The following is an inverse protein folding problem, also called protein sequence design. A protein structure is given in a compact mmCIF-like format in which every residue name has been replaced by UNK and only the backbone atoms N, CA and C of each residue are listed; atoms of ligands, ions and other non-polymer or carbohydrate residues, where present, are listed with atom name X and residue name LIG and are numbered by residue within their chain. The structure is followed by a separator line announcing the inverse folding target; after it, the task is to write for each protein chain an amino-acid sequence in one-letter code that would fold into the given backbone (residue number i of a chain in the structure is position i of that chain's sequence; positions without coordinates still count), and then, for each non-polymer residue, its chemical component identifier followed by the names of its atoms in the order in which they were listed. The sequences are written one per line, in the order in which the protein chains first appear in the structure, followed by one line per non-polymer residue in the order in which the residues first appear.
data_IF_549634262845
#
_entry.id   IF_549634262845
#
_cell.length_a   1.000
_cell.length_b   1.000
_cell.length_c   1.000
_cell.angle_alpha   90.00
_cell.angle_beta   90.00
_cell.angle_gamma   90.00
#
_symmetry.space_group_name_H-M   'P 1'
#
loop_
_entity.id
_entity.type
_entity.pdbx_description
1 polymer ?
#
# COMPACT_ATOMS: atom_id res chain seq x y z
N UNK A 1 -57.96 -24.35 31.06
CA UNK A 1 -57.15 -23.16 31.75
C UNK A 1 -55.83 -22.95 32.38
N UNK A 2 -54.92 -22.11 31.69
CA UNK A 2 -53.99 -21.43 32.45
C UNK A 2 -53.01 -20.92 31.21
N UNK A 3 -53.63 -19.55 30.52
CA UNK A 3 -53.08 -18.43 29.34
C UNK A 3 -51.83 -18.04 30.41
N UNK A 4 -50.04 -18.21 29.60
CA UNK A 4 -49.16 -17.34 29.99
C UNK A 4 -49.24 -16.46 29.15
N UNK A 5 -49.21 -15.30 29.10
CA UNK A 5 -48.99 -14.55 28.47
C UNK A 5 -47.35 -13.74 28.72
N UNK A 6 -46.49 -14.04 28.12
CA UNK A 6 -45.05 -13.35 27.91
C UNK A 6 -45.67 -11.85 27.74
N UNK A 7 -45.45 -10.95 27.92
CA UNK A 7 -45.17 -9.74 27.46
C UNK A 7 -43.89 -9.61 26.92
N UNK A 8 -43.39 -9.12 25.67
CA UNK A 8 -42.47 -9.00 25.08
C UNK A 8 -42.23 -7.51 24.97
N UNK A 9 -41.27 -6.87 25.83
CA UNK A 9 -41.27 -5.19 25.52
C UNK A 9 -40.20 -5.08 24.11
N UNK A 10 -40.59 -4.35 22.96
CA UNK A 10 -39.69 -4.11 21.72
C UNK A 10 -39.81 -2.86 22.19
N UNK A 11 -38.11 -2.40 22.76
CA UNK A 11 -37.47 -1.35 22.54
C UNK A 11 -37.55 -0.95 21.05
N UNK A 12 -38.16 -0.18 20.11
CA UNK A 12 -38.44 0.84 19.39
C UNK A 12 -36.22 1.16 19.28
N UNK A 13 -36.01 1.34 18.73
CA UNK A 13 -34.52 1.71 18.61
C UNK A 13 -34.64 2.59 17.09
N UNK A 14 -35.11 3.55 17.07
CA UNK A 14 -35.08 4.39 15.86
C UNK A 14 -33.42 4.40 15.56
N UNK A 15 -33.68 3.59 14.01
CA UNK A 15 -32.14 4.50 13.51
C UNK A 15 -32.30 5.73 12.88
N UNK A 16 -31.21 6.18 13.65
CA UNK A 16 -31.00 7.73 13.31
C UNK A 16 -30.62 7.40 11.51
N UNK A 17 -31.31 8.23 10.50
CA UNK A 17 -30.91 8.00 9.24
C UNK A 17 -29.26 8.84 9.01
N UNK A 18 -28.70 8.14 8.64
CA UNK A 18 -27.22 8.39 8.64
C UNK A 18 -27.59 8.09 6.89
N UNK A 19 -27.72 9.45 5.81
CA UNK A 19 -27.24 9.04 4.20
C UNK A 19 -26.18 9.07 4.40
N UNK A 20 -26.44 7.66 3.97
CA UNK A 20 -24.97 7.00 3.15
C UNK A 20 -25.09 7.17 1.83
N UNK A 21 -23.71 7.61 1.11
CA UNK A 21 -24.04 7.97 -0.11
C UNK A 21 -24.41 6.47 -0.68
N UNK A 22 -24.89 6.30 -1.62
CA UNK A 22 -25.30 5.56 -2.61
C UNK A 22 -23.50 4.42 -3.68
N UNK A 23 -23.84 3.78 -3.58
CA UNK A 23 -22.67 3.19 -4.58
C UNK A 23 -22.87 3.45 -6.06
N UNK A 24 -22.21 3.35 -6.99
CA UNK A 24 -22.29 3.72 -8.44
C UNK A 24 -23.05 2.71 -8.64
N UNK A 25 -23.52 3.28 -9.63
CA UNK A 25 -24.97 2.73 -10.13
C UNK A 25 -24.64 1.23 -11.09
N UNK A 26 -23.76 1.65 -11.68
CA UNK A 26 -23.07 0.78 -12.74
C UNK A 26 -22.05 1.00 -13.05
N UNK A 27 -21.43 -0.11 -13.74
CA UNK A 27 -19.76 -0.32 -13.82
C UNK A 27 -19.50 0.87 -15.09
N UNK A 28 -20.07 1.79 -15.68
CA UNK A 28 -20.16 2.86 -16.50
C UNK A 28 -19.96 3.80 -15.88
N UNK A 29 -20.44 4.15 -14.84
CA UNK A 29 -20.56 4.99 -14.02
C UNK A 29 -19.43 5.12 -12.74
N UNK A 30 -18.97 3.60 -12.58
CA UNK A 30 -17.55 3.67 -11.97
C UNK A 30 -15.94 3.74 -12.56
N UNK A 31 -16.36 2.93 -14.06
CA UNK A 31 -15.38 3.58 -14.90
C UNK A 31 -15.12 5.21 -15.18
N UNK A 32 -16.59 5.96 -15.41
CA UNK A 32 -15.81 7.29 -15.53
C UNK A 32 -15.70 8.03 -14.50
N UNK A 33 -15.59 7.37 -13.18
CA UNK A 33 -15.35 7.85 -11.94
C UNK A 33 -14.27 9.16 -11.59
N UNK A 34 -14.36 10.44 -11.07
CA UNK A 34 -13.71 10.82 -10.75
C UNK A 34 -13.45 11.93 -8.99
N UNK A 35 -12.23 11.70 -8.83
CA UNK A 35 -12.55 12.41 -7.19
C UNK A 35 -13.08 14.43 -7.71
N UNK A 36 -14.02 14.82 -7.02
CA UNK A 36 -14.48 15.87 -7.14
C UNK A 36 -13.71 17.11 -6.85
N UNK A 37 -12.98 17.97 -8.19
CA UNK A 37 -12.68 18.95 -7.55
C UNK A 37 -10.74 19.01 -8.04
N UNK A 38 -10.31 17.77 -8.26
CA UNK A 38 -9.35 17.02 -8.68
C UNK A 38 -9.32 16.98 -9.97
N UNK A 39 -7.88 17.10 -10.61
CA UNK A 39 -7.73 17.00 -11.75
C UNK A 39 -7.59 15.49 -12.10
N UNK A 40 -6.42 14.45 -12.73
CA UNK A 40 -6.27 12.95 -13.01
C UNK A 40 -5.16 12.57 -12.14
N UNK A 41 -5.48 12.40 -10.55
CA UNK A 41 -4.83 11.93 -9.26
C UNK A 41 -4.76 10.40 -9.20
N UNK A 42 -5.74 9.99 -10.22
CA UNK A 42 -5.42 8.71 -10.29
C UNK A 42 -5.49 7.52 -11.32
N UNK A 43 -5.04 6.87 -11.29
CA UNK A 43 -5.48 5.50 -12.59
C UNK A 43 -5.40 3.85 -12.12
N UNK A 44 -5.69 3.55 -13.14
CA UNK A 44 -5.95 2.06 -12.47
C UNK A 44 -4.46 1.77 -13.35
N UNK A 45 -4.32 0.35 -12.44
CA UNK A 45 -2.96 -0.28 -12.79
C UNK A 45 -3.39 -1.27 -13.88
N UNK A 46 -4.08 -2.03 -14.50
CA UNK A 46 -4.78 -2.44 -15.72
C UNK A 46 -5.15 -1.32 -16.82
N UNK A 47 -5.42 0.06 -16.87
CA UNK A 47 -5.52 0.36 -17.74
C UNK A 47 -4.63 0.60 -18.85
N UNK A 48 -5.44 0.43 -19.98
CA UNK A 48 -5.04 0.56 -21.19
C UNK A 48 -4.05 2.02 -21.86
N UNK A 49 -2.85 1.74 -22.75
CA UNK A 49 -2.19 3.03 -23.53
C UNK A 49 -3.24 4.33 -23.68
N UNK A 50 -4.34 4.24 -23.92
CA UNK A 50 -4.99 4.77 -24.32
C UNK A 50 -5.98 5.51 -22.93
N UNK A 51 -6.08 4.80 -22.04
CA UNK A 51 -6.47 5.59 -20.82
C UNK A 51 -5.73 5.97 -19.86
N UNK A 52 -4.12 5.51 -20.13
CA UNK A 52 -3.22 5.59 -19.02
C UNK A 52 -3.32 7.55 -18.94
N UNK A 53 -3.30 8.18 -17.58
CA UNK A 53 -3.53 9.71 -17.97
C UNK A 53 -2.00 10.19 -19.12
N UNK A 54 -2.56 11.50 -19.85
CA UNK A 54 -1.68 11.63 -20.61
C UNK A 54 -1.10 13.12 -19.93
N UNK A 55 -0.83 13.62 -18.68
CA UNK A 55 -0.63 14.69 -18.19
C UNK A 55 1.04 14.27 -17.30
N UNK A 56 1.56 15.79 -17.21
CA UNK A 56 2.88 15.42 -17.09
C UNK A 56 3.28 14.95 -15.41
N UNK A 57 2.15 15.21 -14.93
CA UNK A 57 2.55 14.56 -13.37
C UNK A 57 2.44 13.40 -12.99
N UNK A 58 2.45 12.66 -14.16
CA UNK A 58 2.30 11.21 -13.95
C UNK A 58 4.53 10.66 -14.10
N UNK A 59 4.87 11.50 -14.99
CA UNK A 59 6.54 11.13 -15.49
C UNK A 59 7.51 12.19 -14.46
N UNK A 60 8.45 11.50 -13.95
CA UNK A 60 9.24 11.95 -12.99
C UNK A 60 10.15 12.99 -14.14
N UNK A 61 9.95 14.11 -13.83
CA UNK A 61 10.84 15.73 -14.38
C UNK A 61 12.04 15.14 -13.63
N UNK A 62 13.15 14.24 -13.91
CA UNK A 62 14.26 14.10 -13.40
C UNK A 62 15.30 14.83 -14.33
N UNK A 63 16.56 16.02 -14.17
CA UNK A 63 17.58 16.40 -14.96
C UNK A 63 18.77 15.19 -14.95
N UNK A 64 18.44 13.91 -14.31
CA UNK A 64 19.54 13.05 -13.90
C UNK A 64 19.79 12.01 -15.43
N UNK A 65 20.71 11.98 -16.06
CA UNK A 65 20.80 10.27 -17.11
C UNK A 65 20.25 9.12 -16.60
N UNK A 66 19.91 9.33 -15.20
CA UNK A 66 19.24 8.11 -14.79
C UNK A 66 17.74 8.69 -14.31
N UNK A 67 16.92 7.24 -13.80
CA UNK A 67 15.24 6.92 -13.39
C UNK A 67 15.47 6.39 -12.08
N UNK A 68 15.95 6.38 -10.56
CA UNK A 68 16.03 5.42 -9.73
C UNK A 68 14.32 5.89 -9.11
N UNK A 69 13.69 4.64 -9.31
CA UNK A 69 12.50 3.70 -8.64
C UNK A 69 12.86 2.77 -7.37
N UNK A 70 12.07 3.20 -6.57
CA UNK A 70 11.67 2.52 -4.89
C UNK A 70 10.21 2.13 -5.41
N UNK A 71 10.29 0.44 -5.18
CA UNK A 71 8.83 -0.17 -4.82
C UNK A 71 8.92 -0.73 -3.79
N UNK A 72 8.09 -0.08 -2.20
CA UNK A 72 8.05 -0.75 -1.32
C UNK A 72 6.51 -1.84 -0.99
N UNK A 73 6.79 -3.41 -0.69
CA UNK A 73 5.62 -3.79 -0.59
C UNK A 73 4.72 -3.84 0.24
N UNK A 74 3.13 -4.60 0.53
CA UNK A 74 2.66 -4.85 1.60
C UNK A 74 3.79 -5.82 2.19
N UNK A 75 3.09 -6.16 3.31
CA UNK A 75 3.31 -7.46 4.48
C UNK A 75 3.06 -6.68 5.72
N UNK A 76 2.51 -5.82 6.43
CA UNK A 76 1.86 -5.83 7.70
C UNK A 76 3.17 -5.33 8.31
N UNK A 77 2.97 -6.11 9.63
CA UNK A 77 4.57 -6.08 10.56
C UNK A 77 5.71 -6.47 9.94
N UNK A 78 5.76 -6.85 8.60
CA UNK A 78 7.41 -7.13 7.75
C UNK A 78 7.51 -5.93 7.53
N UNK A 79 7.18 -4.80 7.52
CA UNK A 79 7.39 -3.80 6.91
C UNK A 79 8.40 -3.38 7.63
N UNK A 80 8.72 -3.56 8.76
CA UNK A 80 9.72 -3.64 9.52
C UNK A 80 11.27 -4.01 8.68
N UNK A 81 11.12 -4.64 8.34
CA UNK A 81 12.46 -4.65 7.05
C UNK A 81 12.80 -3.68 5.71
N UNK A 82 11.71 -3.17 5.56
CA UNK A 82 12.35 -2.10 4.91
C UNK A 82 13.08 -1.13 5.86
N UNK A 83 12.31 -0.68 6.56
CA UNK A 83 12.56 0.22 7.96
C UNK A 83 14.22 0.45 8.19
N UNK A 84 14.74 -1.37 8.37
CA UNK A 84 15.84 -1.65 8.75
C UNK A 84 17.07 -1.64 7.24
N UNK A 85 16.28 -1.41 6.27
CA UNK A 85 17.03 -1.73 4.95
C UNK A 85 17.60 0.51 4.54
N UNK A 86 16.25 0.82 4.92
CA UNK A 86 16.43 2.46 4.90
C UNK A 86 17.34 3.07 5.86
N UNK A 87 17.29 2.69 7.14
CA UNK A 87 18.16 2.88 8.30
C UNK A 87 19.91 2.71 7.67
N UNK A 88 19.52 1.68 7.35
CA UNK A 88 20.83 0.86 6.92
C UNK A 88 21.71 1.92 5.68
N UNK A 89 20.72 2.39 4.68
CA UNK A 89 21.33 3.11 3.69
C UNK A 89 21.69 4.53 3.89
N UNK A 90 20.76 4.68 5.26
CA UNK A 90 21.21 6.33 5.45
C UNK A 90 22.72 6.36 6.74
N UNK A 91 22.63 5.25 7.17
CA UNK A 91 24.08 5.00 8.29
C UNK A 91 24.99 4.94 6.85
N UNK A 92 25.34 4.14 6.19
CA UNK A 92 26.41 4.36 4.84
C UNK A 92 26.32 5.26 4.45
N UNK A 93 25.16 6.52 4.06
CA UNK A 93 25.36 7.03 3.36
C UNK A 93 25.19 6.96 1.78
N UNK A 94 24.60 6.06 1.53
CA UNK A 94 24.94 5.08 0.01
C UNK A 94 23.35 4.99 -0.30
N UNK A 95 22.06 5.64 -0.05
CA UNK A 95 20.57 5.64 -0.01
C UNK A 95 20.54 6.34 -1.17
N UNK A 96 20.16 6.13 -2.66
CA UNK A 96 19.81 7.07 -3.65
C UNK A 96 19.03 7.33 -3.69
N UNK A 97 18.95 8.67 -4.14
CA UNK A 97 17.61 9.90 -4.34
C UNK A 97 16.77 9.64 -5.41
N UNK A 98 15.58 8.93 -4.95
CA UNK A 98 14.46 8.46 -5.76
C UNK A 98 13.62 9.40 -6.29
N UNK A 99 13.58 8.99 -8.07
CA UNK A 99 12.55 9.93 -8.39
C UNK A 99 11.38 9.48 -8.41
N UNK A 100 11.23 7.91 -8.24
CA UNK A 100 9.78 7.25 -8.16
C UNK A 100 9.91 6.63 -6.87
N UNK A 101 8.79 6.74 -5.90
CA UNK A 101 8.70 6.21 -4.88
C UNK A 101 7.31 5.66 -5.07
N UNK A 102 7.15 4.29 -4.71
CA UNK A 102 5.90 3.61 -4.82
C UNK A 102 5.42 2.48 -3.34
N UNK A 103 4.25 2.92 -2.91
CA UNK A 103 3.81 1.74 -1.99
C UNK A 103 2.41 1.75 -1.37
N UNK A 104 2.48 -0.18 -0.93
CA UNK A 104 1.26 -0.38 -0.65
C UNK A 104 1.42 -1.12 0.50
N UNK A 105 0.12 -0.80 1.34
CA UNK A 105 -0.46 -1.34 2.17
C UNK A 105 0.95 -0.98 3.55
N UNK A 106 1.49 -1.48 4.29
CA UNK A 106 2.88 -1.25 4.48
C UNK A 106 3.61 0.00 4.77
N UNK A 107 3.57 -0.55 2.96
CA UNK A 107 5.05 0.03 2.11
C UNK A 107 3.84 1.58 1.75
N UNK A 108 2.80 1.68 1.92
CA UNK A 108 2.22 3.18 1.44
C UNK A 108 2.62 3.80 2.92
N UNK A 109 2.52 3.11 3.71
CA UNK A 109 2.84 4.29 5.31
C UNK A 109 4.60 4.80 5.35
N UNK A 110 5.22 3.51 4.58
CA UNK A 110 6.57 4.03 4.61
C UNK A 110 6.70 5.06 3.48
N UNK A 111 6.39 4.79 2.19
CA UNK A 111 6.60 5.71 1.07
C UNK A 111 6.86 7.59 1.48
N UNK A 112 5.85 7.67 2.18
CA UNK A 112 6.17 9.11 1.94
C UNK A 112 7.40 9.76 2.96
N UNK A 113 7.74 8.80 3.51
CA UNK A 113 8.87 9.27 4.55
C UNK A 113 10.07 8.98 3.70
N UNK A 114 10.03 7.45 3.20
CA UNK A 114 11.32 7.27 2.10
C UNK A 114 11.41 8.20 1.01
N UNK A 115 10.24 8.58 0.87
CA UNK A 115 10.29 10.09 -0.34
C UNK A 115 10.28 11.34 0.00
N UNK A 116 10.47 11.92 1.44
CA UNK A 116 11.06 12.82 1.78
C UNK A 116 12.65 12.53 2.42
N UNK A 117 13.06 11.22 2.66
CA UNK A 117 14.52 11.28 2.67
C UNK A 117 14.68 10.40 4.42
N UNK A 118 16.01 10.61 4.67
CA UNK A 118 16.57 10.39 5.87
C UNK A 118 16.19 11.18 7.55
N UNK A 119 16.05 12.31 6.97
CA UNK A 119 14.94 12.78 7.98
C UNK A 119 13.86 11.99 8.76
N UNK A 120 13.45 11.10 8.19
CA UNK A 120 12.50 10.08 8.39
C UNK A 120 12.46 9.17 9.11
N UNK A 121 13.99 8.85 8.89
CA UNK A 121 14.82 7.46 9.71
C UNK A 121 14.10 6.78 11.00
N UNK A 122 14.46 7.83 12.18
CA UNK A 122 13.64 7.97 13.08
C UNK A 122 12.24 7.73 13.54
N UNK A 123 11.90 8.40 12.67
CA UNK A 123 10.40 8.20 13.07
C UNK A 123 9.28 6.65 12.30
N UNK A 124 10.47 6.07 11.31
CA UNK A 124 10.25 5.12 11.08
C UNK A 124 10.61 3.93 11.80
N UNK A 125 11.92 4.15 12.10
CA UNK A 125 12.21 3.14 13.65
C UNK A 125 11.28 3.19 14.62
N UNK A 126 10.88 4.05 15.00
CA UNK A 126 10.07 4.28 16.01
C UNK A 126 8.49 3.58 15.86
N UNK A 127 8.03 3.85 15.02
CA UNK A 127 6.69 3.08 14.55
C UNK A 127 6.47 1.68 14.50
N UNK A 128 7.83 1.38 13.77
CA UNK A 128 7.62 -0.12 13.53
C UNK A 128 8.42 -1.13 14.54
N UNK A 129 9.16 -0.53 15.57
CA UNK A 129 10.22 -1.11 16.48
C UNK A 129 10.07 -1.03 17.86
N UNK A 130 9.17 0.12 18.51
CA UNK A 130 8.24 1.04 19.35
C UNK A 130 7.96 0.09 20.51
N UNK A 131 6.70 -0.51 19.52
CA UNK A 131 5.75 -1.20 20.11
C UNK A 131 4.07 -0.62 19.94
N UNK A 132 4.27 0.56 19.23
CA UNK A 132 3.05 1.00 19.21
C UNK A 132 2.27 0.91 17.25
N UNK A 133 2.79 0.19 17.32
CA UNK A 133 1.84 -0.71 16.19
C UNK A 133 0.87 -2.22 16.98
N UNK A 134 1.23 -2.04 18.52
CA UNK A 134 0.54 -3.65 19.09
C UNK A 134 -1.07 -2.78 19.45
N UNK A 135 -0.99 -1.55 19.57
CA UNK A 135 -2.22 -0.81 20.10
C UNK A 135 -2.64 -0.85 19.16
N UNK A 136 -2.78 -1.05 17.52
CA UNK A 136 -3.41 -1.22 16.60
C UNK A 136 -4.07 -2.64 16.66
N UNK A 137 -3.25 -3.85 17.00
CA UNK A 137 -3.65 -5.49 17.44
C UNK A 137 -5.01 -5.15 18.58
N UNK A 138 -4.50 -4.34 19.15
CA UNK A 138 -5.42 -4.69 20.47
C UNK A 138 -6.76 -4.16 20.55
N UNK A 139 -7.40 -3.05 19.78
CA UNK A 139 -8.69 -3.03 19.61
C UNK A 139 -9.61 -4.23 19.11
N UNK A 140 -9.68 -5.00 19.16
CA UNK A 140 -10.75 -6.14 18.72
C UNK A 140 -11.86 -5.77 19.25
N UNK A 141 -12.98 -6.00 18.16
CA UNK A 141 -14.71 -5.55 18.30
C UNK A 141 -14.80 -7.47 19.13
N UNK A 142 -16.11 -6.67 19.89
CA UNK A 142 -16.17 -8.05 21.21
C UNK A 142 -16.88 -8.95 20.43
N UNK A 143 -17.99 -8.65 18.95
CA UNK A 143 -18.49 -9.66 17.98
C UNK A 143 -17.68 -10.11 16.87
N UNK A 144 -17.08 -10.97 16.86
CA UNK A 144 -16.01 -11.85 15.79
C UNK A 144 -16.76 -11.97 14.58
N UNK A 145 -16.47 -12.00 13.64
CA UNK A 145 -17.02 -12.16 12.46
C UNK A 145 -18.75 -11.64 12.22
N UNK A 146 -19.18 -11.23 12.67
CA UNK A 146 -20.90 -10.58 12.35
C UNK A 146 -20.31 -9.08 12.31
N UNK A 147 -19.27 -8.61 11.74
CA UNK A 147 -19.58 -7.48 11.82
C UNK A 147 -18.08 -7.13 10.46
N UNK A 148 -17.88 -5.75 9.70
CA UNK A 148 -17.52 -5.70 8.70
C UNK A 148 -15.99 -5.66 8.50
N UNK A 149 -15.48 -6.06 9.86
CA UNK A 149 -14.00 -6.17 9.84
C UNK A 149 -13.74 -7.17 11.55
N UNK A 150 -12.47 -7.65 11.74
CA UNK A 150 -12.06 -7.83 13.21
C UNK A 150 -11.78 -6.41 13.87
N UNK A 151 -11.11 -5.70 13.55
CA UNK A 151 -10.06 -4.67 14.37
C UNK A 151 -11.07 -3.11 14.10
N UNK A 152 -10.92 -2.17 14.62
CA UNK A 152 -11.84 -0.95 14.50
C UNK A 152 -10.84 -0.14 13.70
N UNK A 153 -11.58 0.52 13.04
CA UNK A 153 -10.50 1.93 11.62
C UNK A 153 -9.85 2.60 12.71
N UNK A 154 -10.46 3.34 13.84
CA UNK A 154 -9.81 3.97 14.27
C UNK A 154 -8.22 4.46 14.66
N UNK A 155 -7.95 3.04 15.66
CA UNK A 155 -6.52 3.05 16.02
C UNK A 155 -5.73 3.69 14.96
N UNK A 156 -5.71 2.92 13.60
CA UNK A 156 -4.65 3.12 12.35
C UNK A 156 -4.97 4.05 11.82
N UNK A 157 -6.11 5.34 11.68
CA UNK A 157 -6.41 6.22 11.44
C UNK A 157 -6.02 7.48 12.13
N UNK A 158 -6.19 7.35 13.49
CA UNK A 158 -5.33 8.51 14.56
C UNK A 158 -3.50 8.14 14.26
N UNK A 159 -3.28 7.01 13.93
CA UNK A 159 -2.06 6.84 13.68
C UNK A 159 -1.32 7.68 12.59
N UNK A 160 -2.21 7.47 12.00
CA UNK A 160 -2.00 7.66 10.49
C UNK A 160 -1.61 9.65 10.15
N UNK A 161 -3.01 10.11 10.98
CA UNK A 161 -3.17 11.60 11.27
C UNK A 161 -2.18 11.88 12.09
N UNK A 162 -1.90 11.20 13.15
CA UNK A 162 -0.59 12.03 13.83
C UNK A 162 0.86 12.28 13.50
N UNK A 163 1.16 11.10 12.35
CA UNK A 163 2.06 11.16 11.42
C UNK A 163 2.15 11.40 10.06
N UNK A 164 1.13 11.45 9.34
CA UNK A 164 0.58 12.35 7.90
C UNK A 164 -0.35 13.69 8.66
N UNK A 165 0.80 14.65 8.53
CA UNK A 165 0.48 15.89 9.27
C UNK A 165 0.36 17.03 7.82
N UNK A 166 -0.24 18.32 8.12
CA UNK A 166 -0.16 19.29 7.46
C UNK A 166 1.36 19.74 6.43
N UNK A 167 2.38 19.47 7.73
CA UNK A 167 3.30 19.90 6.89
C UNK A 167 4.47 18.68 6.28
N UNK A 168 3.89 17.31 6.54
CA UNK A 168 4.25 16.39 5.13
C UNK A 168 3.62 16.63 4.00
N UNK A 169 2.36 16.76 4.07
CA UNK A 169 2.10 17.00 3.08
C UNK A 169 2.00 18.26 2.64
N UNK A 170 2.83 19.55 2.69
CA UNK A 170 3.30 20.50 2.41
C UNK A 170 5.00 20.18 1.41
N UNK A 171 5.70 19.17 2.18
CA UNK A 171 6.85 18.89 1.99
C UNK A 171 6.89 17.08 0.51
N UNK A 172 6.06 16.87 0.99
CA UNK A 172 5.64 16.04 -0.51
C UNK A 172 4.89 17.19 -1.71
N UNK A 173 4.29 17.74 -1.60
CA UNK A 173 3.94 18.49 -2.52
C UNK A 173 5.40 18.78 -3.34
N UNK A 174 6.46 19.73 -2.37
CA UNK A 174 7.34 20.63 -2.60
C UNK A 174 8.35 19.39 -3.23
N UNK A 175 8.69 18.45 -3.24
CA UNK A 175 9.26 17.24 -3.58
C UNK A 175 8.37 16.77 -5.23
N UNK A 176 7.21 17.04 -5.12
CA UNK A 176 6.49 16.61 -6.48
C UNK A 176 6.66 17.54 -7.26
N UNK A 177 7.04 19.21 -6.85
CA UNK A 177 7.18 20.23 -8.03
C UNK A 177 8.82 20.27 -8.55
N UNK A 178 9.50 19.43 -7.94
CA UNK A 178 10.83 19.00 -8.09
C UNK A 178 10.83 17.73 -9.24
N UNK A 179 9.86 17.40 -9.52
CA UNK A 179 9.63 16.27 -10.35
C UNK A 179 9.73 15.13 -10.22
N UNK A 180 9.19 14.99 -8.81
CA UNK A 180 9.59 13.10 -7.87
C UNK A 180 7.87 12.96 -7.99
N UNK A 181 7.63 11.77 -8.00
CA UNK A 181 6.25 11.33 -7.77
C UNK A 181 6.37 10.06 -6.44
N UNK A 182 5.18 10.13 -5.95
CA UNK A 182 5.00 9.49 -5.10
C UNK A 182 3.60 8.69 -5.39
N UNK A 183 3.34 7.28 -5.07
CA UNK A 183 2.23 6.77 -5.49
C UNK A 183 2.10 5.63 -4.58
N UNK A 184 0.46 5.41 -4.20
CA UNK A 184 0.09 4.60 -3.22
C UNK A 184 -1.09 3.92 -4.31
N UNK A 185 -1.05 2.18 -3.62
CA UNK A 185 -2.16 1.44 -4.22
C UNK A 185 -2.89 1.29 -3.78
N UNK A 186 -4.44 1.35 -3.68
CA UNK A 186 -5.47 1.03 -3.45
C UNK A 186 -6.24 -0.25 -4.29
N UNK A 187 -6.83 -1.27 -3.61
CA UNK A 187 -7.80 -1.77 -4.79
C UNK A 187 -9.32 -1.16 -4.00
N UNK A 188 -10.16 -1.22 -5.36
CA UNK A 188 -11.77 -0.98 -5.33
C UNK A 188 -12.38 -1.69 -5.13
N UNK A 189 -13.04 -2.07 -4.18
CA UNK A 189 -13.66 -3.35 -4.12
C UNK A 189 -14.87 -4.06 -4.80
N UNK A 190 -15.48 -2.82 -5.60
CA UNK A 190 -17.16 -3.03 -6.08
C UNK A 190 -16.67 -2.89 -7.37
N UNK A 191 -14.98 -2.43 -8.41
CA UNK A 191 -14.84 -2.84 -9.32
C UNK A 191 -13.68 -4.02 -9.68
N UNK A 192 -12.95 -4.08 -8.68
CA UNK A 192 -12.21 -5.30 -8.33
C UNK A 192 -10.89 -4.54 -9.18
N UNK A 193 -10.41 -3.30 -9.33
CA UNK A 193 -9.60 -2.84 -9.79
C UNK A 193 -8.76 -2.46 -8.97
N UNK A 194 -7.54 -2.40 -9.20
CA UNK A 194 -5.89 -1.80 -8.33
C UNK A 194 -6.15 -0.09 -9.10
N UNK A 195 -6.20 0.60 -8.20
CA UNK A 195 -6.19 2.15 -8.13
C UNK A 195 -4.59 2.91 -7.43
N UNK A 196 -3.66 3.22 -8.75
CA UNK A 196 -2.44 4.11 -8.16
C UNK A 196 -3.35 5.42 -8.29
N UNK A 197 -2.86 6.11 -7.34
CA UNK A 197 -2.86 7.88 -6.64
C UNK A 197 -1.64 8.33 -6.84
N UNK A 198 -2.05 9.21 -7.40
CA UNK A 198 -0.74 10.26 -7.19
C UNK A 198 -0.97 11.10 -5.97
N UNK A 199 -0.26 10.52 -5.23
CA UNK A 199 -0.20 11.45 -3.56
C UNK A 199 0.44 12.97 -3.64
N UNK A 200 1.60 12.73 -4.56
CA UNK A 200 2.34 14.28 -4.98
C UNK A 200 1.39 15.28 -5.42
N UNK A 201 0.55 14.83 -6.59
CA UNK A 201 -0.67 16.01 -7.48
C UNK A 201 -1.59 16.14 -6.05
N UNK A 202 -2.43 15.34 -5.34
CA UNK A 202 -2.92 15.36 -4.36
C UNK A 202 -2.52 16.43 -3.13
N UNK A 203 -1.40 16.12 -2.59
CA UNK A 203 -0.41 17.33 -2.13
C UNK A 203 -0.41 18.90 -2.85
N UNK A 204 0.13 18.63 -4.19
CA UNK A 204 0.41 20.29 -4.39
C UNK A 204 -0.87 20.61 -5.00
N UNK A 205 -2.71 19.93 -4.90
CA UNK A 205 -3.48 20.16 -5.92
C UNK A 205 -3.78 21.63 -4.79
N UNK A 206 -3.28 21.95 -3.62
CA UNK A 206 -3.72 23.07 -3.04
C UNK A 206 -5.46 22.97 -2.36
N UNK A 207 -6.04 22.18 -2.54
CA UNK A 207 -7.47 21.98 -2.26
C UNK A 207 -7.46 21.93 -0.52
N UNK A 208 -8.53 22.00 -0.05
CA UNK A 208 -8.48 21.87 1.63
C UNK A 208 -8.52 21.07 2.10
N UNK A 209 -9.11 20.08 1.61
CA UNK A 209 -9.80 18.61 1.82
C UNK A 209 -8.45 17.53 1.26
N UNK A 210 -7.65 18.25 0.54
CA UNK A 210 -6.42 17.57 0.09
C UNK A 210 -5.48 16.60 1.19
N UNK A 211 -5.51 17.17 2.67
CA UNK A 211 -4.95 16.07 3.79
C UNK A 211 -5.50 14.92 4.08
N UNK A 212 -6.80 15.43 4.45
CA UNK A 212 -7.79 14.50 4.38
C UNK A 212 -8.08 13.15 3.36
N UNK A 213 -8.20 13.46 2.02
CA UNK A 213 -7.92 12.61 1.18
C UNK A 213 -6.77 11.77 0.94
N UNK A 214 -5.50 12.41 1.28
CA UNK A 214 -4.28 11.84 1.68
C UNK A 214 -4.51 10.60 2.93
N UNK A 215 -4.71 10.98 3.51
CA UNK A 215 -4.97 10.30 5.00
C UNK A 215 -5.76 9.00 4.99
N UNK A 216 -6.88 9.22 3.60
CA UNK A 216 -8.15 8.36 3.86
C UNK A 216 -7.74 7.46 2.33
N UNK A 217 -6.98 7.59 1.46
CA UNK A 217 -6.06 7.25 0.99
C UNK A 217 -5.32 5.99 1.49
N UNK A 218 -4.17 6.41 2.53
CA UNK A 218 -3.22 5.82 3.10
C UNK A 218 -3.89 4.53 4.13
N UNK A 219 -5.31 5.22 4.44
CA UNK A 219 -5.87 4.34 5.59
C UNK A 219 -6.55 3.14 4.69
N UNK A 220 -6.80 3.24 3.66
CA UNK A 220 -7.68 2.28 2.61
C UNK A 220 -6.09 1.11 2.49
N UNK A 221 -5.23 1.58 1.67
CA UNK A 221 -4.18 1.09 1.39
C UNK A 221 -3.76 0.01 2.49
N UNK A 222 -3.63 0.26 3.61
CA UNK A 222 -3.54 -0.61 4.91
C UNK A 222 -4.34 -1.31 5.51
N UNK A 223 -5.42 -1.03 4.90
CA UNK A 223 -6.74 -1.63 5.74
C UNK A 223 -7.02 -3.03 4.88
N UNK A 224 -6.17 -3.95 5.45
CA UNK A 224 -6.51 -5.43 4.77
C UNK A 224 -7.41 -6.13 5.12
N UNK A 225 -8.22 -6.71 3.73
CA UNK A 225 -9.48 -7.54 3.87
C UNK A 225 -9.87 -7.92 5.29
N UNK A 226 -10.94 -8.09 6.10
CA UNK A 226 -10.99 -9.13 7.11
C UNK A 226 -10.28 -8.69 8.54
N UNK A 227 -9.55 -7.82 7.98
CA UNK A 227 -8.50 -7.40 9.51
C UNK A 227 -9.04 -5.96 9.71
N UNK A 228 -9.16 -5.37 8.86
CA UNK A 228 -9.44 -3.62 8.97
C UNK A 228 -10.66 -3.30 7.83
N UNK A 229 -11.95 -2.53 8.43
CA UNK A 229 -12.76 -1.88 7.36
C UNK A 229 -12.30 -1.20 6.55
N UNK A 230 -12.67 -1.74 5.27
CA UNK A 230 -12.24 -0.94 4.07
C UNK A 230 -13.20 0.66 4.30
N UNK A 231 -12.53 1.84 3.15
CA UNK A 231 -12.67 3.24 3.55
C UNK A 231 -13.71 3.55 2.16
N UNK A 232 -14.69 4.47 2.42
CA UNK A 232 -15.36 5.28 1.86
C UNK A 232 -14.82 5.78 0.97
N UNK A 233 -14.51 6.58 -0.57
CA UNK A 233 -13.61 7.61 -0.69
C UNK A 233 -14.75 7.86 -1.42
N UNK A 234 -14.99 9.33 -1.60
CA UNK A 234 -16.33 10.02 -2.26
C UNK A 234 -15.55 10.30 -4.12
N UNK A 235 -16.44 9.56 -5.06
CA UNK A 235 -16.35 9.98 -6.57
C UNK A 235 -17.79 10.88 -6.74
N UNK A 236 -17.30 11.37 -8.51
CA UNK A 236 -17.91 11.69 -8.57
C UNK A 236 -18.30 11.11 -10.38
N UNK A 237 -19.84 11.03 -10.99
CA UNK A 237 -19.78 10.78 -12.65
C UNK A 237 -21.05 11.22 -12.94
N UNK A 238 -21.38 12.45 -13.81
CA UNK A 238 -22.28 12.69 -14.56
C UNK A 238 -23.08 13.92 -13.70
N UNK A 239 -21.80 14.32 -12.63
CA UNK A 239 -23.01 15.32 -12.00
C UNK A 239 -23.41 14.64 -10.66
N UNK A 240 -23.41 12.79 -10.43
CA UNK A 240 -24.04 12.32 -9.53
C UNK A 240 -22.63 12.07 -8.06
N UNK A 241 -22.74 11.98 -6.90
CA UNK A 241 -21.66 11.52 -6.27
C UNK A 241 -22.17 10.26 -5.59
N UNK A 242 -21.18 9.27 -5.41
CA UNK A 242 -21.53 8.27 -4.72
C UNK A 242 -19.81 7.77 -3.96
N UNK A 243 -20.24 6.58 -3.16
CA UNK A 243 -18.83 6.24 -2.68
C UNK A 243 -18.55 4.83 -3.03
N UNK A 244 -17.04 5.08 -3.11
CA UNK A 244 -16.27 3.82 -3.95
C UNK A 244 -15.71 3.29 -2.71
N UNK A 245 -15.76 2.07 -2.41
CA UNK A 245 -15.37 0.94 -1.43
C UNK A 245 -14.17 0.70 -1.55
N UNK A 246 -12.98 1.04 -0.93
CA UNK A 246 -11.33 0.90 -1.56
C UNK A 246 -10.83 0.47 0.50
N UNK A 247 -9.68 -0.71 -0.33
CA UNK A 247 -9.49 -1.35 0.93
C UNK A 247 -7.66 -2.01 0.26
N UNK A 248 -6.84 -2.70 1.17
CA UNK A 248 -5.41 -2.60 1.21
C UNK A 248 -5.12 -3.23 -0.50
N UNK A 249 -4.18 -2.71 -0.83
CA UNK A 249 -3.59 -2.58 -2.69
C UNK A 249 -3.43 -4.03 -2.42
N UNK A 250 -2.83 -4.61 -1.53
CA UNK A 250 -2.19 -5.87 -1.63
C UNK A 250 -3.23 -6.93 -2.33
N UNK A 251 -4.31 -7.04 -2.10
CA UNK A 251 -5.39 -7.65 -2.54
C UNK A 251 -5.17 -7.66 -4.45
N UNK A 252 -5.04 -6.70 -5.07
CA UNK A 252 -4.76 -6.73 -6.29
C UNK A 252 -3.32 -6.82 -6.55
N UNK A 253 -2.11 -6.05 -6.06
CA UNK A 253 -0.85 -6.20 -6.36
C UNK A 253 -0.26 -5.98 -4.89
N UNK A 254 1.11 -6.73 -4.63
CA UNK A 254 1.61 -6.61 -3.57
C UNK A 254 3.09 -5.50 -3.73
N UNK A 255 3.20 -5.25 -4.97
CA UNK A 255 4.01 -4.08 -5.35
C UNK A 255 3.43 -3.80 -6.58
N UNK A 256 3.80 -1.83 -6.75
CA UNK A 256 2.71 -1.53 -7.63
C UNK A 256 4.02 -1.74 -8.69
N UNK A 257 3.84 -2.45 -9.75
CA UNK A 257 4.11 -2.89 -11.26
C UNK A 257 4.11 -1.66 -11.84
N UNK A 258 5.09 -1.78 -12.57
CA UNK A 258 4.96 -1.01 -13.92
C UNK A 258 3.31 -1.27 -14.56
N UNK A 259 2.75 -0.30 -15.18
CA UNK A 259 0.96 -0.50 -15.58
C UNK A 259 1.07 -1.54 -16.79
N UNK A 260 0.31 -2.39 -16.74
CA UNK A 260 0.15 -3.53 -17.63
C UNK A 260 0.54 -3.34 -19.15
N UNK A 261 -0.68 -2.24 -19.59
CA UNK A 261 -0.19 -1.73 -20.59
C UNK A 261 1.36 -1.61 -21.79
N UNK A 262 2.16 -0.85 -20.50
CA UNK A 262 3.36 -1.45 -20.98
C UNK A 262 4.03 -2.13 -20.95
N UNK A 263 4.01 -3.45 -19.71
CA UNK A 263 4.40 -5.06 -19.97
C UNK A 263 3.54 -5.19 -21.08
N UNK A 264 2.92 -4.88 -22.02
CA UNK A 264 2.35 -5.75 -23.48
C UNK A 264 2.61 -5.12 -24.21
N UNK A 265 3.00 -3.83 -24.00
CA UNK A 265 3.47 -2.95 -25.87
C UNK A 265 4.57 -3.33 -26.46
N UNK A 266 4.59 -3.62 -27.77
CA UNK A 266 6.13 -4.28 -28.65
C UNK A 266 6.37 -2.79 -29.18
N UNK A 267 6.18 -1.84 -28.74
CA UNK A 267 6.79 -0.20 -28.44
C UNK A 267 7.49 -0.45 -27.29
N UNK A 268 9.36 -0.07 -27.40
CA UNK A 268 9.85 0.39 -26.52
C UNK A 268 9.77 1.87 -25.68
N UNK A 269 8.24 1.64 -24.77
CA UNK A 269 8.08 3.19 -24.15
C UNK A 269 9.34 3.01 -23.13
N UNK A 270 10.67 2.93 -23.77
CA UNK A 270 12.00 3.97 -23.02
C UNK A 270 11.56 5.03 -23.09
N UNK A 271 12.62 5.79 -21.89
CA UNK A 271 12.78 7.19 -22.27
C UNK A 271 13.17 7.45 -23.73
N UNK A 272 12.71 8.27 -24.24
CA UNK A 272 13.06 9.01 -25.39
C UNK A 272 15.05 9.38 -26.00
N UNK A 273 15.71 9.20 -24.94
CA UNK A 273 17.07 9.48 -24.29
C UNK A 273 17.19 8.46 -23.17
N UNK A 274 19.05 8.02 -23.55
CA UNK A 274 19.36 7.21 -23.10
C UNK A 274 19.65 7.01 -21.52
N UNK A 275 18.16 6.62 -20.95
CA UNK A 275 18.48 7.63 -19.01
C UNK A 275 18.05 5.98 -18.16
N UNK A 276 19.23 5.26 -17.79
CA UNK A 276 18.99 4.38 -16.96
C UNK A 276 18.52 4.39 -15.94
N UNK A 277 17.55 3.18 -15.91
CA UNK A 277 16.38 2.90 -15.28
C UNK A 277 16.76 2.19 -14.22
N UNK A 278 16.73 2.28 -13.16
CA UNK A 278 17.12 1.45 -11.53
C UNK A 278 15.77 1.08 -10.68
N UNK A 279 15.32 0.29 -10.72
CA UNK A 279 14.47 -0.47 -9.97
C UNK A 279 15.42 -1.12 -8.35
N UNK A 280 14.43 -0.23 -7.26
CA UNK A 280 14.74 -0.81 -5.87
C UNK A 280 13.76 -1.34 -5.36
N UNK A 281 13.34 -3.00 -5.34
CA UNK A 281 12.24 -3.69 -4.78
C UNK A 281 12.57 -3.95 -3.27
N UNK A 282 11.95 -3.50 -2.36
CA UNK A 282 11.94 -4.04 -1.24
C UNK A 282 10.48 -4.86 -0.87
N UNK A 283 10.49 -6.33 -0.81
CA UNK A 283 9.79 -6.88 -0.23
C UNK A 283 9.40 -7.68 1.40
N UNK A 284 8.57 -6.61 1.88
CA UNK A 284 8.33 -7.21 2.95
C UNK A 284 7.59 -8.27 3.64
N UNK A 285 7.93 -9.74 2.60
CA UNK A 285 7.22 -10.97 3.22
C UNK A 285 8.20 -11.78 2.68
N UNK A 286 8.35 -12.52 3.28
CA UNK A 286 9.36 -14.12 3.04
C UNK A 286 8.37 -14.46 1.52
N UNK A 287 9.70 -14.62 0.75
CA UNK A 287 8.98 -15.18 -0.89
C UNK A 287 9.51 -17.15 -0.95
N UNK A 288 10.48 -17.29 -0.18
CA UNK A 288 10.35 -19.08 -0.04
C UNK A 288 9.47 -19.82 0.69
N UNK A 289 9.11 -20.91 -0.12
CA UNK A 289 8.55 -21.57 0.85
C UNK A 289 8.72 -21.60 2.81
N UNK A 290 7.48 -21.73 3.56
CA UNK A 290 7.63 -21.41 5.11
C UNK A 290 6.93 -22.69 5.54
N UNK A 291 7.41 -23.34 6.22
CA UNK A 291 7.25 -24.19 7.17
C UNK A 291 6.10 -23.92 8.35
N UNK A 292 5.25 -24.45 8.46
CA UNK A 292 3.88 -24.03 9.60
C UNK A 292 2.79 -25.21 9.71
N UNK A 293 2.75 -25.70 10.86
CA UNK A 293 1.62 -26.38 11.29
C UNK A 293 0.33 -25.52 11.41
N UNK A 294 -0.88 -25.17 10.30
CA UNK A 294 -1.62 -24.77 10.16
C UNK A 294 -2.61 -25.31 10.98
N UNK A 295 -3.11 -25.13 12.16
CA UNK A 295 -4.43 -25.19 13.09
C UNK A 295 -5.25 -25.73 11.74
N UNK A 296 -6.45 -27.14 11.89
CA UNK A 296 -7.32 -27.28 11.01
C UNK A 296 -9.04 -26.25 11.74
N UNK A 297 -8.89 -25.02 11.67
CA UNK A 297 -10.20 -24.29 11.94
C UNK A 297 -9.62 -23.15 10.69
N UNK A 298 -11.21 -22.59 10.58
CA UNK A 298 -11.92 -22.56 9.58
C UNK A 298 -10.87 -20.84 9.00
N UNK A 299 -10.48 -19.88 10.20
CA UNK A 299 -10.11 -18.68 10.01
C UNK A 299 -8.14 -18.91 9.64
N UNK A 300 -7.67 -19.81 10.40
CA UNK A 300 -6.21 -20.26 9.97
C UNK A 300 -6.33 -20.85 8.90
N UNK A 301 -6.82 -21.45 8.33
CA UNK A 301 -6.85 -22.15 6.75
C UNK A 301 -7.61 -20.84 6.16
N UNK A 302 -7.85 -20.22 5.97
CA UNK A 302 -8.37 -18.89 5.08
C UNK A 302 -6.90 -18.09 5.13
N UNK A 303 -6.27 -17.58 6.29
CA UNK A 303 -5.42 -17.04 6.46
C UNK A 303 -4.17 -17.90 6.12
N UNK A 304 -3.90 -18.87 5.97
CA UNK A 304 -2.83 -19.29 5.57
C UNK A 304 -2.94 -19.52 3.80
N UNK A 305 -3.91 -19.28 3.55
CA UNK A 305 -4.16 -20.18 1.64
C UNK A 305 -3.94 -18.41 2.10
N UNK A 306 -4.85 -17.52 1.89
CA UNK A 306 -4.46 -15.73 1.39
C UNK A 306 -2.40 -15.63 1.36
N UNK A 307 -2.03 -16.46 2.69
CA UNK A 307 -0.52 -15.90 2.52
C UNK A 307 0.18 -16.46 1.29
N UNK A 308 -0.19 -17.84 1.18
CA UNK A 308 -0.02 -18.45 0.03
C UNK A 308 -0.21 -17.72 -1.10
N UNK A 309 -1.57 -17.32 -1.67
CA UNK A 309 -1.78 -16.26 -2.49
C UNK A 309 -1.18 -15.20 -3.10
N UNK A 310 -0.92 -14.20 -1.87
CA UNK A 310 0.22 -12.89 -1.79
C UNK A 310 1.45 -14.04 -2.41
N UNK A 311 1.92 -14.39 -1.90
CA UNK A 311 3.31 -15.05 -1.76
C UNK A 311 3.29 -15.64 -3.63
N UNK A 312 2.58 -15.94 -4.04
CA UNK A 312 2.35 -16.46 -5.43
C UNK A 312 2.24 -15.31 -6.52
N UNK A 313 1.31 -14.28 -5.86
CA UNK A 313 1.20 -13.20 -7.26
C UNK A 313 2.39 -12.03 -6.64
N UNK A 314 2.96 -11.95 -5.73
CA UNK A 314 4.13 -11.32 -5.22
C UNK A 314 5.34 -12.16 -6.82
N UNK A 315 5.55 -13.29 -6.69
CA UNK A 315 6.48 -14.06 -7.46
C UNK A 315 6.39 -14.25 -8.92
N UNK A 316 4.83 -14.18 -9.26
CA UNK A 316 4.37 -13.73 -10.32
C UNK A 316 5.20 -11.99 -10.96
N UNK A 317 4.96 -11.19 -9.95
CA UNK A 317 4.98 -9.98 -10.35
C UNK A 317 6.55 -8.78 -10.55
N UNK A 318 7.10 -10.15 -9.06
CA UNK A 318 8.80 -9.74 -9.66
C UNK A 318 9.09 -10.32 -10.68
N UNK A 319 8.76 -11.48 -11.52
CA UNK A 319 9.24 -12.31 -12.61
C UNK A 319 8.54 -11.29 -13.65
N UNK A 320 7.96 -10.58 -14.03
CA UNK A 320 7.37 -9.65 -15.01
C UNK A 320 8.37 -8.81 -14.80
N UNK A 321 8.43 -7.76 -13.93
CA UNK A 321 9.05 -6.83 -13.65
C UNK A 321 10.54 -6.70 -13.84
N UNK A 322 11.37 -8.34 -13.31
CA UNK A 322 12.39 -8.84 -14.23
C UNK A 322 12.85 -8.81 -15.73
N UNK A 323 11.71 -8.95 -16.09
CA UNK A 323 11.43 -9.74 -17.28
C UNK A 323 11.78 -8.40 -18.37
N UNK A 324 10.86 -7.77 -18.18
CA UNK A 324 10.82 -6.29 -18.22
C UNK A 324 12.37 -5.05 -18.32
N UNK A 325 12.75 -5.58 -17.28
CA UNK A 325 13.69 -4.58 -16.70
C UNK A 325 15.12 -5.56 -17.56
N UNK A 326 15.02 -6.88 -18.10
CA UNK A 326 15.89 -7.10 -19.37
C UNK A 326 15.67 -7.19 -20.38
N UNK A 327 14.30 -6.98 -21.09
CA UNK A 327 14.05 -5.77 -22.32
C UNK A 327 14.59 -4.96 -22.22
N UNK A 328 14.24 -3.93 -21.21
CA UNK A 328 14.52 -2.28 -20.99
C UNK A 328 16.07 -2.13 -21.03
N UNK A 329 16.56 -3.50 -20.50
CA UNK A 329 18.16 -3.18 -19.99
C UNK A 329 18.44 -2.25 -18.95
N UNK A 330 17.07 -2.11 -17.89
CA UNK A 330 16.67 -1.28 -16.52
C UNK A 330 17.82 -2.36 -15.80
N UNK A 331 18.47 -1.53 -14.35
CA UNK A 331 18.80 -2.54 -13.68
C UNK A 331 17.63 -2.62 -12.43
N UNK A 332 17.95 -3.95 -11.99
CA UNK A 332 16.86 -4.66 -10.96
C UNK A 332 17.68 -5.01 -9.86
N UNK A 333 17.02 -4.80 -8.71
CA UNK A 333 18.02 -5.32 -7.76
C UNK A 333 16.88 -5.13 -6.21
N UNK A 334 16.45 -6.38 -5.80
CA UNK A 334 15.57 -7.09 -4.79
C UNK A 334 16.17 -7.31 -3.64
N UNK A 335 15.21 -6.81 -2.39
CA UNK A 335 15.74 -7.56 -1.40
C UNK A 335 14.46 -7.62 -1.12
N UNK A 336 14.59 -9.23 -0.25
CA UNK A 336 13.44 -9.75 0.59
C UNK A 336 13.81 -10.05 1.88
N UNK A 337 12.87 -10.62 2.40
CA UNK A 337 13.13 -11.84 3.61
C UNK A 337 13.17 -13.22 3.26
N UNK A 338 14.78 -13.42 3.14
CA UNK A 338 14.94 -14.61 3.05
C UNK A 338 15.12 -16.08 3.85
N UNK A 339 14.98 -15.20 4.52
CA UNK A 339 14.90 -16.84 6.16
C UNK A 339 13.67 -16.65 6.84
N UNK A 340 13.23 -17.86 7.24
CA UNK A 340 12.01 -17.95 8.09
C UNK A 340 11.94 -17.44 9.58
N UNK A 341 11.73 -16.18 9.57
CA UNK A 341 11.11 -15.97 11.04
C UNK A 341 9.69 -16.37 11.80
N UNK A 342 10.20 -16.61 13.04
CA UNK A 342 8.64 -17.08 13.46
C UNK A 342 7.57 -15.78 13.46
N UNK A 343 6.37 -15.91 12.82
CA UNK A 343 5.50 -14.87 12.50
C UNK A 343 4.07 -15.61 12.75
N UNK A 344 2.71 -14.87 12.93
CA UNK A 344 1.38 -15.12 13.58
C UNK A 344 0.76 -14.24 12.75
N UNK A 345 -0.24 -14.67 11.63
CA UNK A 345 -1.41 -13.91 11.48
C UNK A 345 -2.40 -13.54 12.24
N UNK A 346 -2.20 -14.03 13.62
CA UNK A 346 -3.25 -14.27 14.79
C UNK A 346 -2.68 -12.87 15.88
N UNK A 347 -1.20 -12.51 15.45
CA UNK A 347 -0.85 -11.53 16.27
C UNK A 347 0.31 -10.74 15.08
N UNK A 348 -0.64 -10.29 14.38
CA UNK A 348 -0.26 -9.32 12.79
C UNK A 348 0.94 -8.26 12.83
N UNK A 349 0.85 -7.80 14.51
CA UNK A 349 1.89 -6.47 14.89
C UNK A 349 2.48 -6.55 16.05
N UNK A 350 3.34 -8.46 15.75
CA UNK A 350 4.31 -8.27 17.45
C UNK A 350 5.43 -8.14 16.73
N UNK A 351 6.01 -7.24 17.84
CA UNK A 351 7.26 -6.91 18.16
C UNK A 351 8.70 -6.75 18.15
N UNK A 352 8.21 -8.25 18.79
CA UNK A 352 9.57 -8.94 18.12
C UNK A 352 10.20 -9.61 16.61
N UNK A 353 9.07 -9.59 16.25
CA UNK A 353 9.17 -10.06 14.81
C UNK A 353 9.31 -8.94 14.19
N UNK A 354 8.89 -8.21 14.34
CA UNK A 354 9.33 -6.54 13.51
C UNK A 354 10.58 -6.20 13.66
N UNK A 355 11.10 -6.26 15.07
CA UNK A 355 12.46 -6.26 15.72
C UNK A 355 13.46 -6.84 14.87
N UNK A 356 13.43 -8.41 14.63
CA UNK A 356 14.16 -9.37 14.31
C UNK A 356 13.96 -8.87 12.62
N UNK A 357 12.67 -8.56 12.01
CA UNK A 357 12.77 -8.32 10.66
C UNK A 357 14.06 -6.81 10.30
N UNK A 358 13.72 -6.10 11.32
CA UNK A 358 14.52 -4.86 11.21
C UNK A 358 15.85 -5.27 11.13
N UNK A 359 16.25 -6.23 12.05
CA UNK A 359 17.70 -6.45 12.23
C UNK A 359 18.12 -6.80 11.41
N UNK A 360 17.40 -7.84 10.44
CA UNK A 360 17.95 -8.84 9.02
C UNK A 360 17.70 -7.69 8.09
N UNK A 361 16.76 -6.96 8.12
CA UNK A 361 17.33 -5.84 6.52
C UNK A 361 18.19 -4.94 7.19
N UNK A 362 18.64 -4.53 8.24
CA UNK A 362 19.70 -3.42 8.71
C UNK A 362 20.91 -4.10 8.01
N UNK A 363 21.23 -5.31 8.88
CA UNK A 363 22.62 -6.16 8.87
C UNK A 363 23.01 -6.88 7.21
N UNK A 364 21.89 -7.17 6.79
CA UNK A 364 22.18 -7.37 5.34
C UNK A 364 22.69 -6.30 4.71
N UNK A 365 22.33 -5.42 4.52
CA UNK A 365 22.65 -3.75 3.67
C UNK A 365 23.92 -3.48 4.35
N UNK A 366 24.14 -3.45 5.53
CA UNK A 366 25.60 -3.49 6.29
C UNK A 366 26.53 -4.02 5.96
N UNK A 367 26.29 -5.54 5.69
CA UNK A 367 26.81 -6.82 5.20
C UNK A 367 27.19 -6.57 3.70
N UNK A 368 26.33 -6.06 3.04
CA UNK A 368 26.53 -5.83 1.55
C UNK A 368 26.04 -7.11 0.56
N UNK A 369 24.90 -7.76 1.23
CA UNK A 369 24.26 -9.18 0.69
C UNK A 369 22.82 -8.84 0.37
N UNK A 370 22.60 -7.50 0.87
CA UNK A 370 20.57 -7.66 0.76
C UNK A 370 20.71 -8.01 -0.68
N UNK A 371 21.15 -6.69 -1.65
CA UNK A 371 20.71 -7.12 -3.24
C UNK A 371 20.77 -8.35 -3.89
N UNK A 372 19.53 -8.67 -4.99
CA UNK A 372 19.71 -9.90 -5.64
C UNK A 372 19.15 -9.22 -7.16
N UNK A 373 20.23 -9.16 -8.24
CA UNK A 373 20.17 -8.97 -9.77
C UNK A 373 19.06 -9.87 -9.92
N UNK A 374 17.88 -11.18 -9.61
CA UNK A 374 17.02 -11.56 -10.00
C UNK A 374 16.81 -12.41 -9.23
N UNK A 375 14.96 -12.63 -9.21
CA UNK A 375 14.35 -13.42 -8.24
C UNK A 375 14.92 -14.63 -7.84
N UNK A 376 14.85 -14.61 -6.57
CA UNK A 376 15.09 -16.44 -5.96
C UNK A 376 13.99 -16.73 -5.09
N UNK A 377 13.34 -17.89 -5.27
CA UNK A 377 11.96 -18.45 -4.64
C UNK A 377 11.89 -19.50 -3.80
N UNK A 378 13.36 -20.20 -3.52
CA UNK A 378 13.89 -21.06 -2.91
C UNK A 378 13.73 -21.96 -1.31
#
# INVERSE_FOLDING_TARGET
MRVLIALLSFAFVLPGCTETMDRALDAKEAETASIAGYGEIRTYLDARLDEAPKDIDWEPATKRDRVDVLMISGGGAGGAFSVGVLSAWSATKTRPRFDIVTGVSTGALIAPFAFLGSAYDDTLVHLYTSGVAEELASSKRASGLIGPSLLKADPLRRMIEQFITPAILRQVAAEHCKGRRLLVLTTNLDTQRAVVWNMGAIAASGRPDALRLFQDIMVASASIPGVYPAVMITAESGGHRFEEMHSDGGSASQVLMIPQALLTSSHRLGPAKRTAVNFYVIVNNALMPEFAKTPDTTLSVIARAFSIFVKSQTQSALTALYNYSKLTGAHFHLASIDVQVPYSMLDPFNTKYMCAVYNLGYAELMAGTLWRDSPVFR
#
